data_IF_701938357862
#
_entry.id   IF_701938357862
#
_cell.length_a   1.000
_cell.length_b   1.000
_cell.length_c   1.000
_cell.angle_alpha   90.00
_cell.angle_beta   90.00
_cell.angle_gamma   90.00
#
_symmetry.space_group_name_H-M   'P 1'
#
loop_
_entity.id
_entity.type
_entity.pdbx_description
1 polymer ?
#
# COMPACT_ATOMS: atom_id res chain seq x y z
N UNK A 1 -0.31 25.35 -11.29
CA UNK A 1 0.25 24.77 -10.12
C UNK A 1 1.05 23.48 -10.65
N UNK A 2 2.37 24.07 -9.77
CA UNK A 2 3.57 22.97 -10.38
C UNK A 2 3.01 21.03 -9.91
N UNK A 3 3.09 20.49 -11.48
CA UNK A 3 2.67 18.96 -10.78
C UNK A 3 3.44 18.38 -9.62
N UNK A 4 4.48 18.44 -9.95
CA UNK A 4 5.68 18.32 -8.80
C UNK A 4 4.49 18.06 -7.39
N UNK A 5 4.52 19.63 -7.09
CA UNK A 5 3.75 20.07 -5.59
C UNK A 5 2.67 19.21 -5.32
N UNK A 6 1.43 18.87 -6.51
CA UNK A 6 0.53 18.51 -6.61
C UNK A 6 0.82 16.80 -6.02
N UNK A 7 1.81 16.06 -6.37
CA UNK A 7 2.39 14.46 -6.17
C UNK A 7 2.82 14.71 -4.90
N UNK A 8 2.91 15.33 -4.36
CA UNK A 8 3.86 15.70 -3.04
C UNK A 8 2.52 15.78 -2.09
N UNK A 9 1.64 15.86 -2.25
CA UNK A 9 0.37 16.06 -1.37
C UNK A 9 -0.44 14.31 -1.37
N UNK A 10 -0.13 13.78 -2.54
CA UNK A 10 -0.51 12.30 -2.61
C UNK A 10 -0.92 11.67 -1.43
N UNK A 11 -1.76 11.09 -0.93
CA UNK A 11 -2.16 10.68 0.46
C UNK A 11 -1.40 8.80 0.02
N UNK A 12 -0.51 8.21 0.84
CA UNK A 12 -0.16 7.12 0.43
C UNK A 12 -0.46 6.31 2.08
N UNK A 13 -0.50 5.22 1.19
CA UNK A 13 -0.99 3.46 2.24
C UNK A 13 0.35 3.02 2.54
N UNK A 14 0.80 2.90 3.96
CA UNK A 14 1.79 1.71 3.67
C UNK A 14 1.37 0.39 4.42
N UNK A 15 1.66 -0.83 3.94
CA UNK A 15 1.11 -2.10 4.99
C UNK A 15 2.39 -2.89 5.21
N UNK A 16 2.89 -2.89 6.11
CA UNK A 16 3.91 -4.47 5.97
C UNK A 16 3.57 -4.40 7.79
N UNK A 17 3.92 -5.74 7.76
CA UNK A 17 3.66 -6.51 9.06
C UNK A 17 5.34 -5.84 10.09
N UNK A 18 6.49 -5.44 9.54
CA UNK A 18 7.70 -5.13 10.17
C UNK A 18 7.58 -4.04 10.26
N UNK A 19 7.91 -3.18 11.40
CA UNK A 19 8.05 -1.85 11.71
C UNK A 19 8.69 -1.23 11.15
N UNK A 20 9.72 -2.09 11.10
CA UNK A 20 11.53 -1.28 10.70
C UNK A 20 11.07 -0.99 9.25
N UNK A 21 10.35 -1.61 8.29
CA UNK A 21 10.24 -1.83 7.59
C UNK A 21 9.33 -0.14 6.54
N UNK A 22 8.23 -0.01 7.79
CA UNK A 22 7.39 0.59 7.55
C UNK A 22 8.59 2.35 7.93
N UNK A 23 9.44 2.37 8.92
CA UNK A 23 9.93 3.38 9.54
C UNK A 23 10.83 3.94 7.86
N UNK A 24 11.31 2.83 7.40
CA UNK A 24 12.69 3.15 6.68
C UNK A 24 11.49 4.04 5.32
N UNK A 25 10.37 2.91 4.38
CA UNK A 25 9.62 3.60 4.00
C UNK A 25 8.87 5.20 4.76
N UNK A 26 8.51 5.41 5.59
CA UNK A 26 8.10 6.57 6.30
C UNK A 26 9.24 7.72 5.71
N UNK A 27 10.29 7.43 6.14
CA UNK A 27 11.55 8.51 5.83
C UNK A 27 11.74 8.54 4.78
N UNK A 28 12.13 7.51 3.64
CA UNK A 28 11.98 7.68 2.57
C UNK A 28 11.32 8.81 1.95
N UNK A 29 9.40 8.67 1.83
CA UNK A 29 8.89 9.17 1.44
C UNK A 29 8.78 11.01 1.94
N UNK A 30 9.42 11.46 3.42
CA UNK A 30 9.18 12.41 3.92
C UNK A 30 10.47 13.16 3.61
N UNK A 31 11.71 12.29 2.99
CA UNK A 31 12.89 13.11 2.90
C UNK A 31 12.65 13.62 1.18
N UNK A 32 11.60 12.96 0.30
CA UNK A 32 11.28 13.73 -1.29
C UNK A 32 9.71 14.18 -0.85
N UNK A 33 9.69 14.73 0.05
CA UNK A 33 8.91 15.94 0.49
C UNK A 33 7.54 15.16 0.12
N UNK A 34 6.84 14.03 0.08
CA UNK A 34 5.27 13.33 0.60
C UNK A 34 5.07 13.55 2.15
N UNK A 35 4.23 13.95 1.90
CA UNK A 35 3.69 14.64 3.40
C UNK A 35 2.13 14.01 4.17
N UNK A 36 1.94 12.88 3.23
CA UNK A 36 0.50 12.43 3.66
C UNK A 36 0.52 10.79 3.89
N UNK A 37 1.72 10.44 4.23
CA UNK A 37 2.00 8.49 4.01
C UNK A 37 1.21 8.38 5.74
N UNK A 38 0.59 6.95 5.70
CA UNK A 38 0.16 6.02 6.94
C UNK A 38 0.72 5.04 6.63
N UNK A 39 0.40 4.17 8.06
CA UNK A 39 1.47 3.02 8.13
C UNK A 39 0.77 2.64 9.03
N UNK A 40 0.63 1.31 8.79
CA UNK A 40 0.19 0.44 9.20
C UNK A 40 0.59 -1.18 9.62
N UNK A 41 0.72 -1.71 10.53
CA UNK A 41 1.26 -3.21 10.59
C UNK A 41 0.21 -4.43 10.41
N UNK A 42 -0.98 -3.81 11.09
CA UNK A 42 -2.10 -5.06 11.38
C UNK A 42 -2.39 -4.88 9.62
N UNK A 43 -2.94 -5.64 9.21
CA UNK A 43 -3.92 -5.61 7.72
C UNK A 43 -5.22 -5.49 7.87
N UNK A 44 -5.82 -5.73 9.37
CA UNK A 44 -7.14 -5.44 9.29
C UNK A 44 -7.35 -4.35 9.28
N UNK A 45 -6.39 -3.16 10.16
CA UNK A 45 -6.58 -2.20 10.75
C UNK A 45 -6.22 -1.50 9.06
N UNK A 46 -5.36 -1.76 8.52
CA UNK A 46 -5.14 -0.83 6.95
C UNK A 46 -6.38 -1.18 6.02
N UNK A 47 -7.17 -2.29 5.90
CA UNK A 47 -8.32 -2.44 5.52
C UNK A 47 -9.16 -1.12 5.66
N UNK A 48 -9.30 -1.37 6.95
CA UNK A 48 -10.53 -0.45 7.89
C UNK A 48 -10.38 1.17 7.37
N UNK A 49 -8.72 1.23 7.45
CA UNK A 49 -8.73 2.56 7.16
C UNK A 49 -8.39 3.15 5.62
N UNK A 50 -8.18 1.73 4.63
CA UNK A 50 -8.33 2.16 3.10
C UNK A 50 -10.09 2.33 3.26
N UNK A 51 -11.01 1.70 3.93
CA UNK A 51 -12.80 1.57 3.54
C UNK A 51 -12.77 3.33 3.96
N UNK A 52 -12.31 4.47 5.05
CA UNK A 52 -12.37 5.54 5.92
C UNK A 52 -12.08 6.65 5.02
N UNK A 53 -10.37 6.35 4.26
CA UNK A 53 -10.14 7.71 3.58
C UNK A 53 -9.83 7.16 2.22
N UNK A 54 -9.78 8.12 1.36
CA UNK A 54 -9.44 8.14 0.03
C UNK A 54 -7.53 8.13 -0.48
N UNK A 55 -7.26 7.37 -0.61
CA UNK A 55 -5.52 7.00 -0.88
C UNK A 55 -5.28 6.66 -2.05
N UNK A 56 -4.52 7.54 -2.66
CA UNK A 56 -3.95 7.72 -4.04
C UNK A 56 -2.86 6.67 -4.62
N UNK A 57 -2.17 5.81 -3.48
CA UNK A 57 -1.22 5.03 -3.67
C UNK A 57 -1.41 4.28 -2.04
N UNK A 58 -1.73 3.08 -3.13
CA UNK A 58 -0.91 1.89 -1.79
C UNK A 58 0.45 0.90 -1.78
N UNK A 59 1.45 0.98 -0.80
CA UNK A 59 1.78 0.46 -0.69
C UNK A 59 2.01 -0.91 0.33
N UNK A 60 1.74 -2.48 -0.59
CA UNK A 60 1.79 -3.16 0.09
C UNK A 60 2.73 -4.52 0.41
N UNK A 61 3.14 -4.68 1.43
CA UNK A 61 3.56 -6.24 1.12
C UNK A 61 3.07 -7.66 1.11
N UNK A 62 3.06 -8.69 0.79
CA UNK A 62 2.55 -10.11 0.78
C UNK A 62 2.78 -10.92 1.67
N UNK A 63 3.96 -10.88 2.83
CA UNK A 63 4.19 -11.46 3.26
C UNK A 63 4.37 -11.63 5.02
N UNK A 64 3.00 -11.23 4.82
CA UNK A 64 2.54 -10.86 6.18
C UNK A 64 1.80 -11.85 7.26
N UNK A 65 2.15 -12.38 8.74
CA UNK A 65 1.23 -13.05 9.30
C UNK A 65 0.15 -12.85 9.38
N UNK A 66 -1.01 -13.91 9.24
CA UNK A 66 -2.08 -13.82 9.77
C UNK A 66 -2.90 -13.23 8.27
N UNK A 67 -3.33 -12.57 7.74
CA UNK A 67 -3.62 -12.34 6.53
C UNK A 67 -2.38 -11.66 5.29
N UNK A 68 -2.64 -12.46 4.45
CA UNK A 68 -1.88 -12.39 3.29
C UNK A 68 -1.87 -10.71 2.81
N UNK A 69 -0.94 -10.50 2.00
CA UNK A 69 -1.41 -9.39 0.67
C UNK A 69 -2.33 -9.49 0.06
N UNK A 70 -2.36 -10.71 -0.43
CA UNK A 70 -3.71 -11.52 -1.15
C UNK A 70 -5.05 -11.35 -0.70
N UNK A 71 -4.88 -11.50 0.36
CA UNK A 71 -6.29 -11.42 0.83
C UNK A 71 -6.86 -9.68 1.40
N UNK A 72 -5.63 -8.97 1.51
CA UNK A 72 -5.77 -7.56 1.69
C UNK A 72 -6.31 -6.94 -0.08
N UNK A 73 -5.53 -7.35 -0.51
CA UNK A 73 -6.44 -6.97 -2.12
C UNK A 73 -7.45 -6.95 -2.53
N UNK A 74 -7.83 -7.84 -2.43
CA UNK A 74 -8.86 -8.63 -2.43
C UNK A 74 -10.04 -7.87 -1.59
N UNK A 75 -9.65 -7.48 -0.41
CA UNK A 75 -11.04 -7.07 0.37
C UNK A 75 -10.84 -5.02 0.12
N UNK A 76 -9.89 -4.42 -0.42
CA UNK A 76 -9.66 -3.60 -1.53
C UNK A 76 -10.31 -3.21 -2.40
N UNK A 77 -10.10 -4.33 -3.26
CA UNK A 77 -11.33 -5.41 -4.90
C UNK A 77 -13.14 -4.76 -4.62
N UNK A 78 -12.95 -5.48 -3.26
CA UNK A 78 -14.63 -6.24 -2.93
C UNK A 78 -15.41 -4.42 -1.99
N UNK A 79 -14.38 -3.19 -1.68
CA UNK A 79 -14.93 -2.05 -1.06
C UNK A 79 -15.59 -1.83 -3.02
N UNK A 80 -14.93 -1.73 -4.02
CA UNK A 80 -15.64 -1.08 -5.18
C UNK A 80 -15.65 0.30 -5.39
N UNK A 81 -14.42 0.81 -4.91
CA UNK A 81 -14.38 2.12 -6.00
C UNK A 81 -14.34 2.26 -7.13
N UNK A 82 -14.84 3.10 -7.30
CA UNK A 82 -15.21 3.23 -9.11
C UNK A 82 -13.68 3.64 -9.70
N UNK A 83 -12.68 4.19 -8.85
CA UNK A 83 -11.09 4.40 -9.31
C UNK A 83 -10.33 3.81 -8.22
N UNK A 84 -9.95 2.48 -8.26
CA UNK A 84 -8.99 2.01 -6.88
C UNK A 84 -7.49 3.09 -7.10
N UNK A 85 -7.46 3.12 -6.68
CA UNK A 85 -5.78 3.43 -6.29
C UNK A 85 -4.77 2.41 -6.45
N UNK A 86 -3.65 2.89 -7.24
CA UNK A 86 -2.93 1.80 -7.56
C UNK A 86 -1.84 1.05 -6.31
N UNK A 87 -1.61 -0.33 -6.45
CA UNK A 87 -1.24 -0.92 -5.32
C UNK A 87 0.59 -1.50 -5.86
N UNK A 88 1.39 -0.67 -5.08
CA UNK A 88 2.51 -0.99 -5.64
C UNK A 88 2.58 -2.16 -4.35
N UNK A 89 3.44 -3.80 -5.14
CA UNK A 89 3.89 -4.38 -4.13
C UNK A 89 5.15 -4.42 -3.85
N UNK A 90 5.03 -4.58 -2.45
CA UNK A 90 6.70 -4.73 -2.37
C UNK A 90 6.78 -6.19 -1.60
N UNK A 91 7.67 -6.63 -1.84
CA UNK A 91 8.16 -8.61 -1.18
C UNK A 91 9.27 -8.38 -1.64
N UNK A 92 10.06 -9.40 -0.46
CA UNK A 92 11.52 -9.80 -0.48
C UNK A 92 11.12 -11.32 -1.17
N UNK A 93 10.12 -11.99 -2.13
CA UNK A 93 9.64 -12.67 -2.67
C UNK A 93 10.20 -12.60 -3.76
N UNK A 94 10.84 -13.71 -4.69
CA UNK A 94 12.04 -13.56 -5.98
C UNK A 94 10.78 -14.78 -6.56
N UNK A 95 10.16 -14.85 -6.34
CA UNK A 95 9.47 -16.02 -7.24
C UNK A 95 8.51 -15.89 -8.17
N UNK A 96 8.74 -15.64 -9.47
CA UNK A 96 7.84 -15.34 -10.54
C UNK A 96 6.24 -15.77 -10.41
N UNK A 97 5.88 -16.87 -9.80
CA UNK A 97 4.45 -16.98 -9.86
C UNK A 97 3.54 -16.03 -8.59
N UNK A 98 4.33 -15.05 -7.70
CA UNK A 98 4.02 -14.70 -6.73
C UNK A 98 3.83 -13.27 -7.22
N UNK A 99 4.74 -13.02 -8.33
CA UNK A 99 4.47 -12.05 -9.62
C UNK A 99 3.58 -11.96 -10.09
N UNK A 100 3.31 -12.97 -10.71
CA UNK A 100 1.95 -13.00 -11.88
C UNK A 100 1.18 -13.00 -11.13
N UNK A 101 0.51 -13.67 -10.04
CA UNK A 101 -0.23 -13.57 -8.89
C UNK A 101 -1.02 -12.17 -8.53
N UNK A 102 0.21 -12.00 -8.32
CA UNK A 102 0.35 -10.27 -7.70
C UNK A 102 -0.38 -9.09 -8.66
N UNK A 103 0.50 -8.93 -10.07
CA UNK A 103 -0.26 -8.91 -11.50
C UNK A 103 -1.86 -8.73 -11.83
N UNK A 104 -1.77 -9.78 -11.21
CA UNK A 104 -3.71 -10.40 -11.64
C UNK A 104 -4.35 -10.18 -10.51
N UNK A 105 -4.35 -10.06 -9.24
CA UNK A 105 -5.18 -9.41 -8.35
C UNK A 105 -5.14 -8.07 -7.88
N UNK A 106 -5.23 -7.52 -8.94
CA UNK A 106 -4.95 -5.68 -8.69
C UNK A 106 -3.45 -5.21 -8.16
N UNK A 107 -2.54 -5.47 -8.70
CA UNK A 107 -1.08 -4.69 -8.49
C UNK A 107 -1.13 -3.81 -9.82
#
# INVERSE_FOLDING_TARGET
MNQLQTLRQAKILIVDDESMNLAVLEDLLETNGYINASCEIDPIRAIELYKQENFDLVLLDLNMPGKTGFEVMEAFSAHGLPVPPPILVLTASVDNTIRIKALTSGA
#
